data_IF_305353136880
#
_entry.id   IF_305353136880
#
_cell.length_a   1.000
_cell.length_b   1.000
_cell.length_c   1.000
_cell.angle_alpha   90.00
_cell.angle_beta   90.00
_cell.angle_gamma   90.00
#
_symmetry.space_group_name_H-M   'P 1'
#
loop_
_entity.id
_entity.type
_entity.pdbx_description
1 polymer ?
#
# COMPACT_ATOMS: atom_id res chain seq x y z
N UNK A 1 -6.68 -32.62 -35.25
CA UNK A 1 -7.48 -31.72 -35.10
C UNK A 1 -7.00 -31.58 -33.21
N UNK A 2 -7.50 -32.40 -32.27
CA UNK A 2 -7.63 -33.02 -31.03
C UNK A 2 -6.08 -32.04 -30.15
N UNK A 3 -5.02 -32.01 -31.02
CA UNK A 3 -3.71 -31.80 -30.14
C UNK A 3 -3.52 -30.14 -30.41
N UNK A 4 -3.89 -29.26 -31.28
CA UNK A 4 -4.15 -27.82 -31.82
C UNK A 4 -4.93 -27.33 -29.97
N UNK A 5 -6.33 -27.90 -29.87
CA UNK A 5 -7.05 -27.47 -29.02
C UNK A 5 -6.39 -27.57 -27.42
N UNK A 6 -5.94 -28.56 -27.06
CA UNK A 6 -4.92 -28.86 -26.19
C UNK A 6 -3.45 -27.83 -26.16
N UNK A 7 -3.16 -27.65 -27.29
CA UNK A 7 -2.20 -26.49 -27.02
C UNK A 7 -2.83 -25.05 -26.19
N UNK A 8 -3.10 -24.53 -26.85
CA UNK A 8 -3.94 -23.57 -27.00
C UNK A 8 -4.23 -23.07 -25.07
N UNK A 9 -5.01 -24.20 -24.92
CA UNK A 9 -5.69 -24.31 -23.67
C UNK A 9 -4.15 -23.81 -22.53
N UNK A 10 -3.05 -24.44 -22.78
CA UNK A 10 -1.91 -24.63 -22.00
C UNK A 10 -1.36 -23.29 -22.05
N UNK A 11 -1.56 -22.59 -23.24
CA UNK A 11 -1.34 -20.72 -23.50
C UNK A 11 -1.89 -20.47 -22.58
N UNK A 12 -2.94 -20.75 -22.04
CA UNK A 12 -3.93 -19.50 -21.84
C UNK A 12 -3.66 -19.48 -19.85
N UNK A 13 -3.46 -20.87 -19.82
CA UNK A 13 -3.05 -21.27 -18.10
C UNK A 13 -1.77 -20.49 -17.85
N UNK A 14 -1.06 -20.37 -18.44
CA UNK A 14 0.54 -19.63 -18.32
C UNK A 14 0.22 -18.09 -18.26
N UNK A 15 -0.45 -17.70 -18.88
CA UNK A 15 -0.67 -16.21 -19.38
C UNK A 15 -1.37 -15.88 -18.06
N UNK A 16 -2.42 -16.87 -17.26
CA UNK A 16 -2.97 -15.95 -16.16
C UNK A 16 -2.26 -16.71 -14.91
N UNK A 17 -1.38 -17.18 -15.15
CA UNK A 17 -0.41 -16.95 -13.60
C UNK A 17 0.42 -16.13 -13.89
N UNK A 18 1.01 -15.67 -14.52
CA UNK A 18 1.75 -13.87 -14.73
C UNK A 18 1.11 -13.22 -13.93
N UNK A 19 -0.39 -12.88 -14.25
CA UNK A 19 -0.74 -11.69 -14.11
C UNK A 19 -0.95 -11.27 -12.33
N UNK A 20 -0.93 -12.73 -11.87
CA UNK A 20 -1.40 -12.46 -10.11
C UNK A 20 0.34 -11.76 -9.49
N UNK A 21 1.61 -11.93 -9.96
CA UNK A 21 2.26 -11.44 -9.77
C UNK A 21 2.82 -10.20 -9.69
N UNK A 22 1.87 -9.25 -9.85
CA UNK A 22 2.07 -8.00 -10.53
C UNK A 22 1.30 -6.74 -9.34
N UNK A 23 1.14 -7.04 -8.85
CA UNK A 23 0.28 -6.23 -7.53
C UNK A 23 1.15 -5.72 -6.42
N UNK A 24 1.36 -4.35 -6.14
CA UNK A 24 2.51 -3.90 -5.04
C UNK A 24 1.15 -4.43 -4.05
N UNK A 25 2.02 -5.25 -2.74
CA UNK A 25 1.50 -5.84 -1.78
C UNK A 25 1.98 -4.93 -0.24
N UNK A 26 1.36 -4.54 0.20
CA UNK A 26 1.78 -4.28 1.90
C UNK A 26 2.70 -5.50 2.46
N UNK A 27 3.94 -5.75 2.68
CA UNK A 27 4.78 -7.02 3.55
C UNK A 27 4.86 -6.43 4.95
N UNK A 28 4.85 -5.36 5.41
CA UNK A 28 4.83 -4.73 6.64
C UNK A 28 4.88 -3.56 6.85
N UNK A 29 4.47 -3.02 8.23
CA UNK A 29 4.37 -1.88 8.38
C UNK A 29 4.83 -1.40 9.90
N UNK A 30 5.18 -0.16 10.31
CA UNK A 30 5.53 0.25 11.60
C UNK A 30 4.83 -0.28 12.75
N UNK A 31 3.06 0.58 12.51
CA UNK A 31 2.05 0.15 13.50
C UNK A 31 2.03 -1.36 13.70
N UNK A 32 2.56 -2.18 13.50
CA UNK A 32 2.64 -3.47 14.23
C UNK A 32 3.60 -3.43 15.62
N UNK A 33 4.55 -2.54 15.41
CA UNK A 33 5.49 -2.98 16.39
C UNK A 33 5.84 -1.51 17.26
N UNK A 34 5.35 -0.08 16.58
CA UNK A 34 5.63 1.19 17.19
C UNK A 34 4.32 1.83 17.15
N UNK A 35 3.19 1.93 18.15
CA UNK A 35 2.12 2.66 18.29
C UNK A 35 2.29 4.28 18.07
N UNK A 36 1.25 4.86 17.53
CA UNK A 36 1.26 6.73 17.43
C UNK A 36 0.77 7.13 18.71
N UNK A 37 2.01 8.09 18.84
CA UNK A 37 1.48 8.85 20.51
C UNK A 37 0.36 10.11 20.09
N UNK A 38 -0.22 10.10 21.43
CA UNK A 38 -1.13 11.51 21.10
C UNK A 38 -0.50 12.27 21.06
N UNK A 39 -0.94 13.26 20.13
CA UNK A 39 -0.22 14.93 19.99
C UNK A 39 0.91 15.39 20.02
N UNK A 40 1.47 14.07 18.74
CA UNK A 40 3.33 13.83 18.45
C UNK A 40 2.70 13.93 16.81
N UNK A 41 4.30 14.36 16.22
CA UNK A 41 4.39 14.26 14.68
C UNK A 41 5.08 13.13 14.88
N UNK A 42 4.98 12.60 14.12
CA UNK A 42 5.05 10.64 13.95
C UNK A 42 5.56 10.66 12.36
N UNK A 43 6.17 9.14 12.20
CA UNK A 43 5.83 8.40 10.79
C UNK A 43 5.81 7.17 10.95
N UNK A 44 4.77 6.95 9.63
CA UNK A 44 4.92 5.43 9.48
C UNK A 44 5.35 4.75 8.42
N UNK A 45 6.13 3.70 8.62
CA UNK A 45 6.44 3.22 7.55
C UNK A 45 5.67 2.10 6.84
N UNK A 46 5.87 1.85 5.67
CA UNK A 46 5.10 0.78 4.73
C UNK A 46 6.07 0.33 4.16
N UNK A 47 6.04 -0.93 4.25
CA UNK A 47 6.82 -1.89 2.98
C UNK A 47 6.20 -2.58 2.21
N UNK A 48 6.61 -2.56 1.00
CA UNK A 48 5.78 -3.39 -0.05
C UNK A 48 7.10 -4.13 -1.21
N UNK A 49 6.30 -5.35 -1.32
CA UNK A 49 6.74 -6.37 -2.42
C UNK A 49 7.43 -5.88 -3.45
N UNK A 50 7.20 -4.30 -3.95
CA UNK A 50 7.51 -4.05 -5.48
C UNK A 50 8.19 -2.79 -5.14
N UNK A 51 8.78 -2.25 -6.09
CA UNK A 51 8.86 -0.83 -6.33
C UNK A 51 7.98 -0.14 -6.48
N UNK A 52 8.41 1.10 -6.19
CA UNK A 52 6.60 2.25 -5.63
C UNK A 52 6.79 3.32 -6.97
N UNK A 53 6.25 3.93 -7.47
CA UNK A 53 6.25 5.36 -8.48
C UNK A 53 5.34 6.10 -7.20
N UNK A 54 6.26 6.63 -6.10
CA UNK A 54 5.41 7.47 -5.24
C UNK A 54 4.58 8.73 -5.62
N UNK A 55 5.28 9.92 -7.06
CA UNK A 55 4.63 10.66 -7.70
C UNK A 55 3.54 10.01 -8.22
N UNK A 56 3.34 9.15 -8.30
CA UNK A 56 1.79 8.69 -8.78
C UNK A 56 0.64 8.22 -7.79
N UNK A 57 1.59 8.51 -6.87
CA UNK A 57 0.72 7.28 -5.69
C UNK A 57 -0.14 8.47 -4.38
N UNK A 58 -0.84 7.67 -4.20
CA UNK A 58 -1.68 8.97 -2.94
C UNK A 58 -1.90 8.39 -1.68
N UNK A 59 -1.59 8.95 -0.66
CA UNK A 59 -1.93 8.51 0.57
C UNK A 59 -2.99 9.00 1.54
N UNK A 60 -3.75 8.83 2.26
CA UNK A 60 -4.74 9.72 3.01
C UNK A 60 -4.88 9.53 4.66
N UNK A 61 -5.18 10.08 5.01
CA UNK A 61 -4.91 10.19 6.83
C UNK A 61 -6.84 10.23 6.52
N UNK A 62 -7.35 8.88 7.07
CA UNK A 62 -9.26 9.06 7.24
C UNK A 62 -9.37 9.37 8.59
N UNK A 63 -10.30 10.62 9.10
CA UNK A 63 -10.84 10.87 10.28
C UNK A 63 -11.98 10.47 10.64
N UNK A 64 -12.31 10.64 12.10
CA UNK A 64 -14.23 10.22 12.32
C UNK A 64 -14.28 10.74 11.15
N UNK A 65 -16.00 10.46 11.50
CA UNK A 65 -16.78 10.92 10.21
C UNK A 65 -16.78 10.94 8.62
N UNK A 66 -15.33 10.01 8.45
CA UNK A 66 -14.96 9.42 6.82
C UNK A 66 -14.11 10.77 6.29
N UNK A 67 -13.30 11.80 7.03
CA UNK A 67 -12.79 12.68 6.52
C UNK A 67 -11.49 12.50 6.43
N UNK A 68 -10.97 12.65 4.87
CA UNK A 68 -10.10 12.53 4.13
C UNK A 68 -8.89 13.70 4.11
N UNK A 69 -7.90 13.35 4.36
CA UNK A 69 -6.53 14.50 5.06
C UNK A 69 -5.29 13.72 3.51
N UNK A 70 -5.04 14.17 2.39
CA UNK A 70 -3.35 13.93 2.02
C UNK A 70 -2.55 13.86 2.73
N UNK A 71 -1.64 13.06 3.12
CA UNK A 71 -0.31 12.99 3.89
C UNK A 71 0.78 13.08 2.82
N UNK A 72 2.15 13.78 3.77
CA UNK A 72 3.25 13.67 3.01
C UNK A 72 3.70 12.14 3.21
N UNK A 73 4.15 12.14 2.14
CA UNK A 73 5.40 10.20 1.79
C UNK A 73 6.50 10.36 1.26
N UNK A 74 7.56 9.76 1.77
CA UNK A 74 8.61 9.99 1.07
C UNK A 74 9.14 8.47 0.62
N UNK A 75 10.58 8.49 -0.20
CA UNK A 75 10.95 6.88 -0.35
C UNK A 75 12.17 6.52 0.79
N UNK A 76 11.73 5.76 1.55
CA UNK A 76 12.30 4.54 2.27
C UNK A 76 13.61 4.41 2.02
N UNK A 77 14.69 4.32 2.76
CA UNK A 77 16.56 3.56 2.44
C UNK A 77 15.98 2.33 1.51
N UNK A 78 15.23 1.44 1.50
CA UNK A 78 14.92 0.09 0.81
C UNK A 78 13.75 0.17 -0.24
N UNK A 79 14.22 -0.29 -1.28
CA UNK A 79 13.32 -0.23 -2.38
C UNK A 79 11.62 -0.95 -1.79
N UNK A 80 10.97 -0.15 -2.86
CA UNK A 80 8.98 -0.78 -1.81
C UNK A 80 8.96 0.04 -0.61
N UNK A 81 10.29 0.53 0.23
CA UNK A 81 9.51 1.26 1.47
C UNK A 81 9.35 2.85 1.37
N UNK A 82 8.35 2.92 1.68
CA UNK A 82 8.43 4.21 2.23
C UNK A 82 7.79 4.82 3.70
N UNK A 83 7.98 6.31 3.86
CA UNK A 83 7.61 6.73 5.14
C UNK A 83 6.83 7.93 4.78
N UNK A 84 6.10 7.70 5.05
CA UNK A 84 4.78 8.48 5.84
C UNK A 84 4.05 9.41 7.05
N UNK A 85 4.57 10.39 6.52
CA UNK A 85 4.27 11.89 7.91
C UNK A 85 3.28 12.10 8.20
N UNK A 86 2.75 11.50 9.16
CA UNK A 86 1.58 11.55 10.55
C UNK A 86 1.50 13.08 11.30
N UNK A 87 0.26 13.70 11.17
CA UNK A 87 0.49 15.32 12.42
C UNK A 87 -0.16 14.56 13.22
N UNK A 88 -0.15 15.80 14.46
CA UNK A 88 -0.49 15.36 15.69
C UNK A 88 -1.45 15.31 15.67
N UNK A 89 -2.28 14.23 16.18
CA UNK A 89 -3.32 13.61 16.32
C UNK A 89 -3.97 13.34 17.92
N UNK A 90 -5.27 13.79 18.14
CA UNK A 90 -5.90 13.16 19.46
C UNK A 90 -6.28 12.06 19.69
N UNK A 91 -6.98 11.04 20.87
CA UNK A 91 -6.76 9.99 20.86
C UNK A 91 -8.45 9.63 20.12
N UNK A 92 -7.75 8.67 19.59
CA UNK A 92 -9.33 7.73 18.49
C UNK A 92 -8.66 6.94 17.71
N UNK A 93 -9.47 6.38 16.98
CA UNK A 93 -9.42 5.55 15.66
C UNK A 93 -9.43 6.12 14.45
N UNK A 94 -8.52 6.21 13.70
CA UNK A 94 -8.16 6.63 12.62
C UNK A 94 -7.72 5.15 11.09
N UNK A 95 -7.19 5.76 10.45
CA UNK A 95 -7.11 4.61 9.33
C UNK A 95 -6.18 5.46 8.21
N UNK A 96 -5.42 4.83 7.59
CA UNK A 96 -4.29 5.52 6.35
C UNK A 96 -5.20 4.45 5.12
N UNK A 97 -5.73 5.04 4.40
CA UNK A 97 -5.89 4.57 2.93
C UNK A 97 -4.94 4.95 2.09
N UNK A 98 -4.32 3.89 1.07
CA UNK A 98 -3.78 4.62 -0.09
C UNK A 98 -3.68 3.71 -1.39
N UNK A 99 -3.72 4.68 -2.43
CA UNK A 99 -3.16 4.44 -3.86
C UNK A 99 -2.08 3.87 -4.24
N UNK A 100 -1.57 2.74 -4.62
CA UNK A 100 0.31 3.03 -4.32
C UNK A 100 -0.12 2.18 -5.98
N UNK A 101 0.54 3.11 -7.16
CA UNK A 101 1.52 2.90 -8.27
C UNK A 101 2.22 1.86 -8.09
N UNK A 102 2.81 0.65 -8.57
CA UNK A 102 3.89 -0.26 -8.53
C UNK A 102 4.58 0.09 -9.97
N UNK A 103 5.85 -0.37 -9.80
CA UNK A 103 6.71 0.31 -11.41
C UNK A 103 6.44 -0.38 -12.48
N UNK A 104 4.97 -1.63 -12.42
CA UNK A 104 4.67 -2.10 -13.61
C UNK A 104 3.32 -1.61 -14.21
N UNK A 105 3.21 -0.40 -13.20
CA UNK A 105 1.92 0.08 -13.45
C UNK A 105 0.61 -0.15 -13.00
N UNK A 106 0.65 -1.07 -12.60
CA UNK A 106 -0.70 -1.59 -11.21
C UNK A 106 -1.11 -0.24 -10.42
N UNK A 107 -2.48 -0.08 -10.32
CA UNK A 107 -2.60 0.21 -9.10
C UNK A 107 -3.03 -0.30 -8.11
N UNK A 108 -3.18 -0.09 -6.73
CA UNK A 108 -3.23 -1.06 -5.12
C UNK A 108 -3.81 0.00 -4.57
N UNK A 109 -5.23 -0.36 -4.05
CA UNK A 109 -5.95 0.31 -2.98
C UNK A 109 -5.55 -0.49 -2.12
N UNK A 110 -5.50 -0.02 -0.48
CA UNK A 110 -6.15 -0.51 0.71
C UNK A 110 -5.98 0.16 2.15
N UNK A 111 -6.41 -0.58 3.18
CA UNK A 111 -6.47 0.60 4.20
C UNK A 111 -6.11 -0.20 5.28
N UNK A 112 -5.40 0.63 6.39
CA UNK A 112 -4.84 0.12 7.54
C UNK A 112 -5.37 1.05 8.49
N UNK A 113 -5.92 0.18 9.68
CA UNK A 113 -6.65 0.61 10.97
C UNK A 113 -5.43 0.83 11.81
N UNK A 114 -5.54 2.22 12.90
CA UNK A 114 -4.86 2.06 14.15
C UNK A 114 -5.80 3.03 14.91
N UNK A 115 -5.27 3.14 16.04
CA UNK A 115 -5.58 4.00 17.19
C UNK A 115 -4.55 4.40 17.57
N UNK A 116 -4.86 6.21 17.92
CA UNK A 116 -3.79 6.75 18.93
C UNK A 116 -4.28 6.83 20.23
N UNK A 117 -3.50 6.78 21.33
CA UNK A 117 -4.00 6.96 22.68
C UNK A 117 -2.61 7.65 23.61
#
# INVERSE_FOLDING_TARGET
MKKHVQLILLLLSLGQAERVAAHAVVTDYSLKATPIHVNQRDKVELTFNSKIELSLSQIFLVRKGDKHELLQAENGTKQGQIIIHIPPLETGDYAIRFKIFAADGHLTEDVIHFSVS
#
